data_IF_122155535202
#
_entry.id   IF_122155535202
#
_cell.length_a   1.000
_cell.length_b   1.000
_cell.length_c   1.000
_cell.angle_alpha   90.00
_cell.angle_beta   90.00
_cell.angle_gamma   90.00
#
_symmetry.space_group_name_H-M   'P 1'
#
loop_
_entity.id
_entity.type
_entity.pdbx_description
1 polymer ?
#
# COMPACT_ATOMS: atom_id res chain seq x y z
N UNK A 1 9.68 15.14 -5.95
CA UNK A 1 9.64 13.53 -6.58
C UNK A 1 8.91 12.77 -5.96
N UNK A 2 7.74 12.14 -6.60
CA UNK A 2 7.16 11.30 -5.72
C UNK A 2 6.95 10.09 -6.28
N UNK A 3 7.01 9.35 -5.00
CA UNK A 3 6.86 7.67 -5.50
C UNK A 3 5.45 7.35 -5.89
N UNK A 4 5.82 6.32 -6.47
CA UNK A 4 4.81 5.15 -7.24
C UNK A 4 4.71 3.74 -6.86
N UNK A 5 3.01 4.06 -6.54
CA UNK A 5 3.35 2.29 -6.55
C UNK A 5 1.82 2.02 -7.58
N UNK A 6 2.81 0.89 -8.17
CA UNK A 6 1.69 0.27 -9.04
C UNK A 6 1.59 -1.39 -8.68
N UNK A 7 0.54 -1.72 -9.21
CA UNK A 7 0.38 -2.94 -9.31
C UNK A 7 -0.80 -3.62 -7.89
N UNK A 8 -1.24 -2.75 -7.03
CA UNK A 8 -1.39 -3.18 -6.00
C UNK A 8 -2.60 -3.99 -6.17
N UNK A 9 -2.73 -4.79 -4.66
CA UNK A 9 -4.40 -5.37 -5.23
C UNK A 9 -4.91 -5.13 -4.11
N UNK A 10 -6.30 -4.60 -4.59
CA UNK A 10 -7.08 -3.92 -3.61
C UNK A 10 -8.45 -4.22 -3.51
N UNK A 11 -8.82 -5.61 -3.69
CA UNK A 11 -9.99 -6.23 -3.80
C UNK A 11 -10.61 -6.49 -2.40
N UNK A 12 -9.82 -6.65 -1.00
CA UNK A 12 -10.23 -6.83 0.07
C UNK A 12 -9.90 -5.62 1.08
N UNK A 13 -9.25 -4.43 0.34
CA UNK A 13 -9.64 -3.44 1.06
C UNK A 13 -10.57 -2.49 0.78
N UNK A 14 -10.86 -2.87 -0.56
CA UNK A 14 -12.32 -1.84 -0.89
C UNK A 14 -13.93 -2.99 -0.31
N UNK A 15 -13.34 -4.02 0.01
CA UNK A 15 -14.53 -4.29 0.93
C UNK A 15 -14.62 -4.20 2.13
N UNK A 16 -13.50 -3.88 3.07
CA UNK A 16 -13.39 -3.51 4.40
C UNK A 16 -13.47 -2.08 4.67
N UNK A 17 -13.38 -1.14 3.73
CA UNK A 17 -13.59 0.15 3.45
C UNK A 17 -15.20 0.59 2.96
N UNK A 18 -15.71 -0.59 2.57
CA UNK A 18 -17.30 -0.13 2.30
C UNK A 18 -18.14 -0.69 3.58
N UNK A 19 -17.77 -1.92 4.00
CA UNK A 19 -18.24 -2.63 5.61
C UNK A 19 -17.99 -1.15 6.51
N UNK A 20 -17.00 -0.56 6.84
CA UNK A 20 -16.70 0.21 8.02
C UNK A 20 -16.87 1.53 7.45
N UNK A 21 -17.47 1.79 5.82
CA UNK A 21 -18.03 3.21 5.60
C UNK A 21 -16.82 4.20 6.00
N UNK A 22 -15.51 3.61 5.69
CA UNK A 22 -14.17 4.49 6.26
C UNK A 22 -12.94 3.76 5.23
N UNK A 23 -12.36 5.12 4.67
CA UNK A 23 -11.65 4.85 3.05
C UNK A 23 -10.02 5.75 4.07
N UNK A 24 -10.32 5.96 5.06
CA UNK A 24 -8.82 6.61 5.70
C UNK A 24 -8.72 5.23 6.67
N UNK A 25 -7.12 5.29 6.51
CA UNK A 25 -6.56 4.03 7.32
C UNK A 25 -4.99 3.97 7.31
N UNK A 26 -4.24 4.09 8.29
CA UNK A 26 -3.03 3.89 8.42
C UNK A 26 -2.17 3.29 7.01
N UNK A 27 -1.68 3.60 6.15
CA UNK A 27 -0.79 2.89 4.82
C UNK A 27 0.56 2.43 5.56
N UNK A 28 0.80 1.46 5.78
CA UNK A 28 2.34 0.77 5.64
C UNK A 28 2.98 0.20 5.00
N UNK A 29 4.15 0.75 4.45
CA UNK A 29 5.05 0.20 3.50
C UNK A 29 6.43 0.36 4.10
N UNK A 30 6.71 -0.66 3.92
CA UNK A 30 8.53 -1.30 3.82
C UNK A 30 9.01 -2.07 2.53
N UNK A 31 9.68 -1.03 2.35
CA UNK A 31 10.83 -1.55 1.14
C UNK A 31 11.97 -1.98 1.27
N UNK A 32 12.19 -2.78 1.26
CA UNK A 32 13.59 -3.48 1.57
C UNK A 32 14.65 -2.60 0.67
N UNK A 33 15.90 -2.69 1.54
CA UNK A 33 17.10 -2.27 1.39
C UNK A 33 17.95 -2.40 0.31
N UNK A 34 17.77 -2.17 -0.81
CA UNK A 34 18.61 -2.73 -1.97
C UNK A 34 18.95 -1.53 -2.81
N UNK A 35 20.28 -1.52 -2.94
CA UNK A 35 21.44 -0.63 -3.46
C UNK A 35 21.36 -0.45 -4.98
N UNK A 36 21.49 0.62 -5.88
CA UNK A 36 21.31 1.31 -6.81
C UNK A 36 20.40 0.59 -7.71
N UNK A 37 19.36 0.66 -7.08
CA UNK A 37 18.12 0.77 -7.93
C UNK A 37 16.88 1.52 -7.54
N UNK A 38 16.06 1.73 -8.86
CA UNK A 38 14.68 2.94 -8.99
C UNK A 38 13.70 2.56 -8.33
N UNK A 39 13.37 1.38 -7.81
CA UNK A 39 12.51 0.72 -6.86
C UNK A 39 12.25 -0.45 -6.34
N UNK A 40 11.64 -0.55 -5.02
CA UNK A 40 11.45 -1.86 -4.06
C UNK A 40 10.61 -2.65 -4.29
N UNK A 41 10.16 -3.71 -4.22
CA UNK A 41 8.63 -4.67 -4.08
C UNK A 41 8.43 -3.81 -3.18
N UNK A 42 7.30 -3.71 -2.47
CA UNK A 42 6.05 -3.58 -1.09
C UNK A 42 5.35 -4.42 -1.19
N UNK A 43 5.19 -4.95 0.47
CA UNK A 43 3.70 -5.60 0.82
C UNK A 43 3.44 -4.54 1.15
N UNK A 44 2.47 -3.54 0.69
CA UNK A 44 1.26 -2.46 1.26
C UNK A 44 0.31 -3.31 2.25
N UNK A 45 0.66 -2.68 3.31
CA UNK A 45 -0.54 -2.97 4.55
C UNK A 45 -1.28 -1.75 4.92
N UNK A 46 -2.63 -1.86 4.91
CA UNK A 46 -3.43 -1.06 5.48
C UNK A 46 -4.45 -1.62 7.31
N UNK A 47 -4.15 -0.50 7.75
CA UNK A 47 -4.77 -0.65 9.31
C UNK A 47 -5.76 0.11 9.62
N UNK A 48 -6.54 -0.22 9.93
CA UNK A 48 -8.01 0.66 10.36
C UNK A 48 -7.97 1.20 11.95
#
# INVERSE_FOLDING_TARGET
GLWLIDNANLEEITQACAERNRYEFMLTLGPLRLRNITGSPVNPVALF
#
